data_IF_500000775445
#
_entry.id   IF_500000775445
#
_cell.length_a   1.000
_cell.length_b   1.000
_cell.length_c   1.000
_cell.angle_alpha   90.00
_cell.angle_beta   90.00
_cell.angle_gamma   90.00
#
_symmetry.space_group_name_H-M   'P 1'
#
loop_
_entity.id
_entity.type
_entity.pdbx_description
1 polymer ?
#
# COMPACT_ATOMS: atom_id res chain seq x y z
N UNK A 1 -2.87 -15.58 -4.33
CA UNK A 1 -3.48 -14.71 -3.89
C UNK A 1 -2.76 -13.23 -4.59
N UNK A 2 -1.49 -14.04 -5.37
CA UNK A 2 -0.88 -12.36 -6.47
C UNK A 2 -1.65 -11.99 -7.94
N UNK A 3 -2.44 -13.16 -8.48
CA UNK A 3 -2.55 -13.06 -10.18
C UNK A 3 -4.14 -12.38 -10.15
N UNK A 4 -5.46 -12.17 -9.11
CA UNK A 4 -6.16 -11.40 -9.56
C UNK A 4 -6.39 -9.94 -8.96
N UNK A 5 -5.83 -9.72 -8.44
CA UNK A 5 -5.58 -7.76 -7.55
C UNK A 5 -5.23 -7.10 -8.79
N UNK A 6 -5.60 -5.71 -8.61
CA UNK A 6 -5.18 -4.65 -9.47
C UNK A 6 -3.88 -3.93 -8.44
N UNK A 7 -3.39 -3.03 -9.24
CA UNK A 7 -2.33 -2.37 -8.63
C UNK A 7 -2.53 -0.79 -8.93
N UNK A 8 -1.80 -0.21 -7.88
CA UNK A 8 -1.64 1.11 -7.96
C UNK A 8 -0.39 1.90 -7.46
N UNK A 9 0.50 2.91 -8.00
CA UNK A 9 1.66 3.39 -7.98
C UNK A 9 1.22 4.68 -6.85
N UNK A 10 1.68 4.63 -6.09
CA UNK A 10 2.49 6.19 -5.58
C UNK A 10 3.86 6.16 -5.91
N UNK A 11 4.30 7.54 -5.54
CA UNK A 11 5.49 7.81 -5.66
C UNK A 11 6.53 6.88 -4.27
N UNK A 12 6.24 6.50 -3.37
CA UNK A 12 7.03 5.80 -2.30
C UNK A 12 6.48 4.48 -2.16
N UNK A 13 5.14 4.10 -2.33
CA UNK A 13 4.38 3.04 -2.08
C UNK A 13 4.06 2.44 -3.30
N UNK A 14 3.94 1.04 -3.37
CA UNK A 14 2.91 0.79 -4.72
C UNK A 14 1.82 -0.37 -3.76
N UNK A 15 0.29 -0.19 -4.28
CA UNK A 15 -0.60 -0.86 -3.47
C UNK A 15 -1.27 -2.27 -4.29
N UNK A 16 -1.02 -3.19 -3.84
CA UNK A 16 -2.20 -4.23 -4.84
C UNK A 16 -3.21 -4.05 -4.13
N UNK A 17 -4.84 -4.25 -4.27
CA UNK A 17 -6.14 -4.68 -3.74
C UNK A 17 -6.80 -5.28 -4.40
N UNK A 18 -7.32 -6.18 -3.27
CA UNK A 18 -8.26 -7.27 -3.63
C UNK A 18 -9.41 -7.37 -2.62
N UNK A 19 -10.45 -7.62 -3.23
CA UNK A 19 -11.79 -7.47 -2.51
C UNK A 19 -11.94 -8.46 -1.29
N UNK A 20 -11.70 -8.05 0.29
CA UNK A 20 -11.29 -9.28 1.28
C UNK A 20 -11.96 -8.33 2.47
N UNK A 21 -11.25 -9.42 3.36
CA UNK A 21 -11.94 -9.09 5.11
C UNK A 21 -11.32 -7.98 5.61
N UNK A 22 -10.06 -7.09 5.32
CA UNK A 22 -8.79 -6.58 5.65
C UNK A 22 -7.49 -6.71 6.11
N UNK A 23 -7.32 -7.72 5.55
CA UNK A 23 -6.15 -8.22 5.71
C UNK A 23 -4.66 -6.99 5.11
N UNK A 24 -3.92 -7.06 5.71
CA UNK A 24 -2.85 -6.00 5.56
C UNK A 24 -1.13 -6.58 5.49
N UNK A 25 -0.63 -7.04 4.27
CA UNK A 25 0.65 -7.35 3.52
C UNK A 25 1.08 -6.36 3.62
N UNK A 26 2.65 -5.90 4.25
CA UNK A 26 3.74 -4.89 4.29
C UNK A 26 4.64 -5.62 3.81
N UNK A 27 5.42 -5.45 2.56
CA UNK A 27 6.69 -5.75 1.92
C UNK A 27 7.80 -4.50 2.15
N UNK A 28 8.55 -4.89 2.84
CA UNK A 28 9.88 -3.60 2.40
C UNK A 28 10.82 -3.74 1.96
N UNK A 29 11.27 -2.75 0.72
CA UNK A 29 12.68 -3.62 -0.54
C UNK A 29 13.76 -3.59 0.90
N UNK A 30 14.72 -4.77 -0.06
CA UNK A 30 16.27 -4.98 0.65
C UNK A 30 16.64 -3.76 0.77
N UNK A 31 16.78 -2.78 -0.39
CA UNK A 31 17.40 -1.85 -0.06
C UNK A 31 17.57 -0.75 1.07
N UNK A 32 16.33 -0.72 1.65
CA UNK A 32 16.26 0.22 3.12
C UNK A 32 17.68 0.14 3.78
N UNK A 33 17.73 -1.43 4.04
CA UNK A 33 19.29 -1.36 4.35
C UNK A 33 18.65 -1.81 5.81
N UNK A 34 19.11 -1.39 7.10
CA UNK A 34 19.51 -2.02 8.52
C UNK A 34 17.80 -2.11 9.28
N UNK A 35 17.59 -2.88 9.72
CA UNK A 35 16.33 -3.96 10.25
C UNK A 35 15.52 -2.45 11.40
N UNK A 36 15.75 -1.81 11.59
CA UNK A 36 15.38 -0.43 12.23
C UNK A 36 14.86 0.29 11.52
N UNK A 37 15.84 0.67 10.75
CA UNK A 37 15.05 1.41 9.10
C UNK A 37 13.72 1.14 8.48
N UNK A 38 13.67 -0.73 7.87
CA UNK A 38 12.86 -0.98 7.84
C UNK A 38 11.88 -1.17 8.79
N UNK A 39 11.68 -1.26 9.84
CA UNK A 39 10.67 -1.73 10.82
C UNK A 39 10.29 -0.11 11.01
N UNK A 40 10.94 1.11 11.18
CA UNK A 40 10.17 2.78 10.79
C UNK A 40 9.71 2.97 10.09
N UNK A 41 10.18 2.00 8.23
CA UNK A 41 9.42 2.26 7.22
C UNK A 41 7.71 1.45 7.31
N UNK A 42 7.92 0.08 7.28
CA UNK A 42 6.83 -1.15 8.31
C UNK A 42 5.62 -0.21 9.11
N UNK A 43 6.20 0.36 10.21
CA UNK A 43 5.14 1.52 11.39
C UNK A 43 4.74 2.20 10.46
N UNK A 44 4.88 3.39 10.18
CA UNK A 44 4.43 4.41 9.18
C UNK A 44 3.91 4.25 8.41
N UNK A 45 3.96 2.84 7.29
CA UNK A 45 2.93 2.64 6.15
C UNK A 45 1.69 1.83 6.73
N UNK A 46 2.07 0.87 7.89
CA UNK A 46 1.18 0.66 8.75
C UNK A 46 -0.06 1.72 9.34
N UNK A 47 0.74 2.61 9.65
CA UNK A 47 -0.56 3.30 10.54
C UNK A 47 -1.41 4.18 9.45
N UNK A 48 0.02 4.95 8.26
CA UNK A 48 -1.27 5.13 6.82
C UNK A 48 -2.15 4.14 6.36
N UNK A 49 -1.63 3.36 6.32
CA UNK A 49 -3.21 1.91 5.72
C UNK A 49 -3.93 2.34 6.53
N UNK A 50 -4.02 2.04 7.85
CA UNK A 50 -5.25 2.07 9.34
C UNK A 50 -5.65 3.90 8.97
N UNK A 51 -5.13 4.61 8.69
CA UNK A 51 -5.69 6.05 8.66
C UNK A 51 -6.60 6.30 7.29
N UNK A 52 -6.43 5.31 6.27
CA UNK A 52 -6.76 5.03 4.74
C UNK A 52 -7.81 4.70 4.78
N UNK A 53 -8.62 3.90 5.97
CA UNK A 53 -10.24 3.60 6.57
C UNK A 53 -10.56 2.12 5.52
N UNK A 54 -9.88 2.22 4.04
CA UNK A 54 -10.38 0.88 3.41
C UNK A 54 -10.27 -0.68 3.28
N UNK A 55 -9.54 -0.40 4.69
CA UNK A 55 -8.96 -2.20 5.25
C UNK A 55 -10.23 -3.14 5.29
N UNK A 56 -11.45 -2.67 5.81
CA UNK A 56 -12.66 -3.21 5.91
C UNK A 56 -13.39 -4.13 4.93
N UNK A 57 -13.28 -3.43 3.70
CA UNK A 57 -13.20 -3.91 2.09
C UNK A 57 -12.69 -4.36 1.57
N UNK A 58 -11.43 -4.28 1.53
CA UNK A 58 -10.20 -4.87 0.70
C UNK A 58 -9.11 -5.10 1.69
N UNK A 59 -8.75 -6.63 1.25
CA UNK A 59 -7.06 -7.11 1.25
C UNK A 59 -6.19 -5.97 0.51
N UNK A 60 -5.09 -5.10 1.22
CA UNK A 60 -4.13 -4.83 1.07
C UNK A 60 -2.70 -5.13 0.84
N UNK A 61 -1.79 -5.24 -0.07
CA UNK A 61 -0.31 -5.71 -0.25
C UNK A 61 0.24 -4.23 -0.42
N UNK A 62 0.92 -3.50 0.56
CA UNK A 62 1.72 -2.60 0.06
C UNK A 62 3.36 -3.12 0.12
N UNK A 63 3.97 -2.77 -0.98
CA UNK A 63 5.19 -2.75 -0.88
C UNK A 63 6.06 -0.94 -1.27
N UNK A 64 6.74 -1.26 0.08
CA UNK A 64 7.25 -0.21 0.80
C UNK A 64 8.97 0.24 -0.43
N UNK A 65 9.38 1.36 -1.19
CA UNK A 65 10.60 2.03 -1.60
C UNK A 65 11.36 2.30 -0.25
N UNK A 66 12.68 2.42 -0.94
CA UNK A 66 13.50 2.67 0.17
C UNK A 66 13.33 4.46 0.45
N UNK A 67 13.22 5.10 -0.35
CA UNK A 67 13.19 6.67 -0.45
C UNK A 67 12.00 6.96 1.06
N UNK A 68 11.16 5.96 0.88
CA UNK A 68 9.77 5.94 1.83
C UNK A 68 10.43 6.32 3.84
N UNK A 69 11.68 5.98 4.03
CA UNK A 69 12.06 6.10 5.07
C UNK A 69 12.03 7.19 5.61
N UNK A 70 12.78 8.29 4.86
CA UNK A 70 13.12 9.84 5.39
C UNK A 70 11.62 10.86 4.78
N UNK A 71 11.44 10.58 4.26
CA UNK A 71 10.20 11.08 3.57
C UNK A 71 8.91 11.38 4.61
N UNK A 72 8.28 12.83 5.09
CA UNK A 72 7.90 13.29 6.23
C UNK A 72 6.36 12.49 6.07
N UNK A 73 5.78 12.23 7.07
CA UNK A 73 4.33 11.13 7.94
C UNK A 73 3.36 11.71 6.69
N UNK A 74 2.81 13.30 7.12
CA UNK A 74 1.79 13.44 5.84
C UNK A 74 1.82 13.09 4.50
N UNK A 75 2.78 13.10 3.94
CA UNK A 75 3.29 12.94 2.46
C UNK A 75 3.35 11.75 2.20
N UNK A 76 3.74 10.55 3.01
CA UNK A 76 3.87 9.33 3.03
C UNK A 76 2.75 8.62 2.96
N UNK A 77 1.46 9.40 3.98
CA UNK A 77 0.25 9.10 4.07
C UNK A 77 -0.56 9.50 2.63
N UNK A 78 -0.30 10.41 2.22
CA UNK A 78 -1.14 10.93 1.17
C UNK A 78 -0.55 9.82 -0.11
N UNK A 79 0.51 9.17 -0.44
CA UNK A 79 0.91 8.67 -1.02
C UNK A 79 0.66 7.37 -1.20
N UNK A 80 0.09 6.70 0.00
CA UNK A 80 -0.84 5.42 0.24
C UNK A 80 -1.99 5.15 -0.33
N UNK A 81 -2.59 6.77 0.33
CA UNK A 81 -4.09 6.76 -0.11
C UNK A 81 -3.99 6.83 -1.81
N UNK A 82 -2.97 8.05 -2.14
CA UNK A 82 -3.14 7.69 -3.50
C UNK A 82 -3.32 6.08 -4.42
N UNK A 83 -2.08 5.70 -3.99
CA UNK A 83 -1.51 4.19 -4.78
C UNK A 83 -2.83 3.25 -4.24
N UNK A 84 -3.63 3.48 -2.94
CA UNK A 84 -4.83 2.42 -3.14
C UNK A 84 -6.16 3.00 -3.53
N UNK A 85 -5.89 4.48 -3.52
CA UNK A 85 -7.59 4.81 -4.45
C UNK A 85 -7.30 4.11 -5.90
N UNK A 86 -6.11 4.32 -6.67
CA UNK A 86 -5.68 3.80 -8.33
C UNK A 86 -5.95 2.30 -8.46
N UNK A 87 -5.80 1.57 -7.35
CA UNK A 87 -5.39 0.26 -7.56
C UNK A 87 -7.42 -0.18 -7.12
N UNK A 88 -7.84 0.55 -6.68
CA UNK A 88 -8.99 0.49 -5.91
C UNK A 88 -10.43 0.90 -7.87
N UNK A 89 -9.76 2.00 -8.06
CA UNK A 89 -10.56 2.22 -9.49
C UNK A 89 -10.37 1.16 -10.47
N UNK A 90 -8.96 0.64 -10.76
CA UNK A 90 -8.31 -0.19 -11.69
C UNK A 90 -9.65 -1.24 -11.46
N UNK A 91 -9.71 -1.88 -10.39
CA UNK A 91 -10.12 -3.47 -9.95
C UNK A 91 -11.96 -2.72 -10.00
N UNK A 92 -12.55 -1.84 -10.24
CA UNK A 92 -13.79 -0.98 -10.26
C UNK A 92 -14.55 -1.39 -12.12
N UNK A 93 -13.36 -0.87 -12.95
CA UNK A 93 -12.73 -0.36 -14.10
C UNK A 93 -12.76 -2.41 -14.29
N UNK A 94 -11.92 -3.23 -14.26
CA UNK A 94 -11.71 -4.78 -14.65
C UNK A 94 -13.12 -5.32 -13.98
N UNK A 95 -13.58 -5.11 -13.11
CA UNK A 95 -15.21 -5.61 -12.57
C UNK A 95 -16.25 -5.67 -13.34
N UNK A 96 -16.15 -3.80 -14.06
CA UNK A 96 -17.33 -3.61 -15.05
C UNK A 96 -17.57 -4.08 -16.21
N UNK A 97 -16.01 -4.55 -16.77
CA UNK A 97 -15.84 -5.20 -18.17
C UNK A 97 -16.17 -7.25 -18.27
N UNK A 98 -15.82 -7.67 -16.73
CA UNK A 98 -16.17 -9.03 -16.68
C UNK A 98 -17.10 -9.55 -16.20
#
# INVERSE_FOLDING_TARGET
MFNEGTRGRGDWVRAAVLPGTGLLGIATSRKIGSKPRRNRAKRRVKEAARLNGKLPQWDLVLVVSQDAVDVPFPALRGDVERAVAEAIAKWAEKSAYS
#
